data_IF_472284880160
#
_entry.id   IF_472284880160
#
_cell.length_a   1.000
_cell.length_b   1.000
_cell.length_c   1.000
_cell.angle_alpha   90.00
_cell.angle_beta   90.00
_cell.angle_gamma   90.00
#
_symmetry.space_group_name_H-M   'P 1'
#
loop_
_entity.id
_entity.type
_entity.pdbx_description
1 polymer ?
#
# COMPACT_ATOMS: atom_id res chain seq x y z
N UNK A 1 -5.52 22.15 3.39
CA UNK A 1 -6.39 20.86 2.76
C UNK A 1 -5.55 19.72 3.29
N UNK A 2 -6.53 19.07 4.03
CA UNK A 2 -6.49 17.80 5.22
C UNK A 2 -6.39 16.76 4.35
N UNK A 3 -5.24 16.37 4.97
CA UNK A 3 -5.14 14.57 4.43
C UNK A 3 -6.08 14.24 4.73
N UNK A 4 -7.09 14.09 5.16
CA UNK A 4 -8.46 13.41 5.24
C UNK A 4 -9.35 13.13 4.20
N UNK A 5 -9.12 14.27 3.21
CA UNK A 5 -10.16 14.35 2.22
C UNK A 5 -9.53 13.70 0.87
N UNK A 6 -8.65 13.45 0.85
CA UNK A 6 -7.68 12.55 0.02
C UNK A 6 -8.35 10.81 0.25
N UNK A 7 -8.47 10.29 1.13
CA UNK A 7 -8.88 9.30 2.34
C UNK A 7 -10.16 8.84 1.49
N UNK A 8 -10.96 9.26 1.10
CA UNK A 8 -12.40 9.06 0.94
C UNK A 8 -12.98 9.07 -0.48
N UNK A 9 -12.13 9.38 -1.20
CA UNK A 9 -12.68 10.23 -2.56
C UNK A 9 -12.48 8.65 -3.25
N UNK A 10 -13.67 8.44 -3.91
CA UNK A 10 -13.55 6.68 -4.71
C UNK A 10 -12.59 7.33 -5.98
N UNK A 11 -11.81 6.96 -5.93
CA UNK A 11 -10.95 7.27 -7.59
C UNK A 11 -11.73 6.35 -8.98
N UNK A 12 -11.94 7.81 -9.79
CA UNK A 12 -12.12 7.66 -11.08
C UNK A 12 -11.48 7.57 -12.10
N UNK A 13 -11.97 6.56 -12.89
CA UNK A 13 -11.39 5.98 -14.00
C UNK A 13 -9.87 7.19 -15.07
N UNK A 14 -10.51 8.64 -15.14
CA UNK A 14 -10.13 9.62 -15.24
C UNK A 14 -8.62 10.57 -14.55
N UNK A 15 -8.16 10.28 -13.23
CA UNK A 15 -7.34 10.09 -12.49
C UNK A 15 -5.83 9.82 -13.09
N UNK A 16 -5.35 10.91 -12.90
CA UNK A 16 -3.71 10.48 -13.31
C UNK A 16 -3.15 9.26 -12.43
N UNK A 17 -1.71 8.53 -12.87
CA UNK A 17 -1.56 7.08 -12.03
C UNK A 17 -0.81 7.81 -10.68
N UNK A 18 -0.30 8.94 -10.97
CA UNK A 18 0.18 9.32 -9.52
C UNK A 18 -0.91 9.26 -8.09
N UNK A 19 -1.53 10.49 -8.91
CA UNK A 19 -3.43 10.32 -7.98
C UNK A 19 -3.50 8.94 -7.12
N UNK A 20 -3.74 8.21 -8.10
CA UNK A 20 -4.39 6.80 -7.93
C UNK A 20 -3.07 5.94 -7.27
N UNK A 21 -1.92 6.15 -6.89
CA UNK A 21 -0.74 5.88 -6.24
C UNK A 21 -0.82 5.98 -4.97
N UNK A 22 -1.14 7.58 -4.74
CA UNK A 22 -1.32 8.20 -3.51
C UNK A 22 -2.14 7.82 -2.87
N UNK A 23 -3.75 7.91 -3.67
CA UNK A 23 -4.77 7.37 -2.72
C UNK A 23 -4.43 5.66 -2.32
N UNK A 24 -3.88 4.85 -3.11
CA UNK A 24 -3.78 3.39 -3.05
C UNK A 24 -2.82 3.07 -1.63
N UNK A 25 -1.44 4.19 -1.04
CA UNK A 25 -0.90 4.11 -0.32
C UNK A 25 -1.14 4.20 1.06
N UNK A 26 -2.49 5.54 1.15
CA UNK A 26 -2.29 5.78 2.75
C UNK A 26 -3.54 5.15 2.63
N UNK A 27 -4.62 4.22 1.61
CA UNK A 27 -5.80 3.38 2.12
C UNK A 27 -5.09 2.03 2.47
N UNK A 28 -3.96 1.45 1.95
CA UNK A 28 -3.34 0.38 2.69
C UNK A 28 -2.34 0.50 3.83
N UNK A 29 -2.41 1.93 4.59
CA UNK A 29 -1.44 2.19 5.25
C UNK A 29 -2.74 2.15 6.70
N UNK A 30 -4.15 2.89 5.83
CA UNK A 30 -5.37 2.76 7.05
C UNK A 30 -5.82 1.41 7.71
N UNK A 31 -5.84 0.57 6.43
CA UNK A 31 -6.99 -0.70 6.57
C UNK A 31 -5.51 -1.75 6.79
N UNK A 32 -4.18 -2.23 6.52
CA UNK A 32 -3.33 -2.36 7.19
C UNK A 32 -2.96 -2.18 8.55
N UNK A 33 -3.10 -0.88 8.75
CA UNK A 33 -2.87 -0.47 10.36
C UNK A 33 -4.53 -1.56 11.09
N UNK A 34 -5.52 -0.76 10.31
CA UNK A 34 -6.88 -1.10 11.67
C UNK A 34 -6.62 -2.84 11.20
N UNK A 35 -6.29 -3.42 10.51
CA UNK A 35 -5.92 -5.08 10.41
C UNK A 35 -5.01 -5.36 11.76
N UNK A 36 -4.11 -4.95 11.75
CA UNK A 36 -3.16 -5.06 12.74
C UNK A 36 -3.85 -4.91 14.47
N UNK A 37 -4.17 -3.90 14.67
CA UNK A 37 -4.91 -3.60 15.95
C UNK A 37 -5.91 -4.59 16.07
N UNK A 38 -6.61 -5.20 14.88
CA UNK A 38 -7.60 -6.18 15.25
C UNK A 38 -7.01 -7.66 15.70
N UNK A 39 -5.90 -7.82 15.63
CA UNK A 39 -5.29 -9.09 15.31
C UNK A 39 -4.99 -9.73 14.01
N UNK A 40 -5.82 -9.29 12.92
CA UNK A 40 -6.15 -10.01 11.27
C UNK A 40 -4.75 -9.82 10.69
N UNK A 41 -3.26 -10.19 11.09
CA UNK A 41 -2.26 -10.65 10.41
C UNK A 41 -2.64 -10.72 8.75
N UNK A 42 -2.97 -11.86 8.66
CA UNK A 42 -3.38 -12.15 7.38
C UNK A 42 -4.04 -11.35 6.72
N UNK A 43 -5.17 -10.78 7.16
CA UNK A 43 -5.62 -9.57 6.03
C UNK A 43 -4.73 -8.58 6.24
N UNK A 44 -4.03 -7.59 7.04
CA UNK A 44 -2.67 -6.66 7.03
C UNK A 44 -1.78 -7.00 5.87
N UNK A 45 -1.28 -8.40 5.61
CA UNK A 45 -0.51 -8.80 4.74
C UNK A 45 -0.52 -8.92 3.41
N UNK A 46 -1.98 -9.40 3.11
CA UNK A 46 -3.01 -9.14 1.68
C UNK A 46 -2.74 -8.05 1.23
N UNK A 47 -3.44 -7.01 2.02
CA UNK A 47 -3.68 -5.39 1.78
C UNK A 47 -1.98 -4.92 1.46
N UNK A 48 -0.82 -4.97 2.41
CA UNK A 48 0.54 -4.55 1.61
C UNK A 48 0.80 -5.18 0.23
N UNK A 49 0.57 -6.81 0.27
CA UNK A 49 1.22 -7.36 -0.61
C UNK A 49 0.17 -6.90 -1.92
N UNK A 50 -0.53 -6.73 -2.51
CA UNK A 50 -1.77 -6.18 -3.24
C UNK A 50 -1.20 -4.76 -3.34
N UNK A 51 -0.91 -4.16 -2.49
CA UNK A 51 -0.36 -2.42 -2.82
C UNK A 51 0.70 -2.74 -3.52
N UNK A 52 2.11 -2.83 -2.84
CA UNK A 52 2.95 -3.30 -3.09
C UNK A 52 3.03 -3.43 -5.00
N UNK A 53 2.08 -4.93 -5.14
CA UNK A 53 2.00 -5.43 -6.99
C UNK A 53 1.25 -4.21 -7.57
N UNK A 54 0.59 -3.60 -7.22
CA UNK A 54 -0.46 -2.73 -8.13
C UNK A 54 0.72 -1.15 -7.92
N UNK A 55 1.79 -1.02 -7.09
CA UNK A 55 2.43 0.10 -7.58
C UNK A 55 4.15 -0.18 -8.15
N UNK A 56 3.73 -1.90 -8.55
CA UNK A 56 5.29 -2.34 -9.86
C UNK A 56 4.71 -1.82 -10.81
N UNK A 57 2.85 -1.74 -11.03
CA UNK A 57 2.32 -1.34 -12.59
C UNK A 57 2.74 0.21 -12.13
N UNK A 58 2.41 1.19 -11.53
CA UNK A 58 2.05 2.03 -11.59
C UNK A 58 3.41 2.88 -11.70
N UNK A 59 4.79 2.33 -11.67
CA UNK A 59 5.71 2.62 -12.07
C UNK A 59 5.85 2.82 -13.19
N UNK A 60 5.42 1.97 -13.65
CA UNK A 60 5.89 1.46 -15.74
C UNK A 60 4.92 2.72 -16.08
N UNK A 61 3.55 3.83 -15.55
CA UNK A 61 3.23 4.12 -16.42
C UNK A 61 3.76 5.53 -17.17
N UNK A 62 3.51 5.62 -18.29
CA UNK A 62 3.58 7.04 -19.22
C UNK A 62 3.51 7.92 -18.73
N UNK A 63 2.31 8.16 -17.81
CA UNK A 63 1.49 9.67 -17.38
C UNK A 63 2.50 10.22 -16.08
N UNK A 64 2.96 9.24 -16.02
CA UNK A 64 4.05 10.23 -14.78
C UNK A 64 5.40 10.86 -14.71
N UNK A 65 5.55 11.74 -14.30
CA UNK A 65 7.04 12.62 -14.36
C UNK A 65 8.41 12.27 -13.29
N UNK A 66 9.01 12.76 -13.68
CA UNK A 66 10.30 12.18 -12.87
C UNK A 66 10.10 12.33 -11.04
N UNK A 67 9.72 13.76 -10.72
CA UNK A 67 9.46 13.90 -9.73
C UNK A 67 8.56 12.95 -8.80
N UNK A 68 6.91 13.01 -9.71
CA UNK A 68 6.40 11.59 -8.99
C UNK A 68 6.72 10.84 -9.19
N UNK A 69 7.27 9.83 -9.79
CA UNK A 69 8.49 8.86 -9.92
C UNK A 69 8.67 8.56 -8.67
N UNK A 70 9.75 9.43 -8.48
CA UNK A 70 10.84 9.52 -7.24
C UNK A 70 9.95 9.51 -5.64
N UNK A 71 8.61 10.16 -5.85
CA UNK A 71 7.80 10.39 -4.77
C UNK A 71 6.97 8.64 -4.38
N UNK A 72 6.58 8.71 -5.46
CA UNK A 72 6.32 6.97 -5.69
C UNK A 72 7.07 5.79 -5.15
N UNK A 73 8.38 6.26 -5.65
CA UNK A 73 9.50 5.04 -5.21
C UNK A 73 10.04 5.08 -3.86
N UNK A 74 9.55 6.45 -3.07
CA UNK A 74 9.80 6.61 -1.76
C UNK A 74 7.93 5.69 -0.63
N UNK A 75 7.02 5.83 -1.25
CA UNK A 75 6.25 4.87 -1.34
C UNK A 75 5.94 3.84 -1.04
N UNK A 76 6.62 3.23 -2.62
CA UNK A 76 6.72 1.70 -2.81
C UNK A 76 7.77 0.96 -1.74
N UNK A 77 8.79 1.86 -1.47
CA UNK A 77 10.15 1.30 -0.56
C UNK A 77 9.26 1.16 0.95
N UNK A 78 8.60 2.12 1.19
CA UNK A 78 7.72 2.43 2.28
C UNK A 78 6.91 0.58 2.93
N UNK A 79 5.94 0.56 1.87
CA UNK A 79 5.40 -0.79 1.86
C UNK A 79 5.79 -2.51 1.40
N UNK A 80 7.06 -1.99 0.55
CA UNK A 80 7.96 -3.51 0.67
C UNK A 80 8.41 -3.61 2.10
N UNK A 81 8.93 -2.12 2.87
CA UNK A 81 9.85 -2.83 4.10
C UNK A 81 8.49 -3.11 5.18
N UNK A 82 7.56 -3.00 5.04
CA UNK A 82 6.44 -3.11 6.20
C UNK A 82 6.18 -4.43 5.78
N UNK A 83 5.55 -4.84 4.35
CA UNK A 83 5.49 -6.29 4.19
C UNK A 83 6.46 -7.45 4.66
N UNK A 84 7.77 -6.79 4.56
CA UNK A 84 8.80 -7.83 4.84
C UNK A 84 9.23 -7.81 6.18
N UNK A 85 8.57 -6.83 7.26
CA UNK A 85 8.54 -6.35 8.17
C UNK A 85 7.41 -7.31 9.15
N UNK A 86 6.32 -7.39 8.68
CA UNK A 86 4.91 -8.00 9.14
C UNK A 86 5.67 -9.84 8.73
N UNK A 87 6.02 -10.17 7.54
CA UNK A 87 6.45 -11.48 7.11
C UNK A 87 7.40 -12.22 7.87
N UNK A 88 8.14 -11.33 8.44
CA UNK A 88 9.69 -11.84 9.12
C UNK A 88 8.84 -11.86 11.15
N UNK A 89 8.38 -10.83 11.44
CA UNK A 89 7.20 -10.87 12.61
C UNK A 89 6.85 -12.25 12.26
N UNK A 90 5.56 -12.69 11.25
CA UNK A 90 4.89 -13.91 11.71
C UNK A 90 5.68 -15.19 11.51
N UNK A 91 6.63 -15.23 10.79
CA UNK A 91 7.53 -16.59 10.51
C UNK A 91 8.12 -16.97 12.05
N UNK A 92 8.44 -15.75 12.96
CA UNK A 92 9.03 -15.86 14.48
C UNK A 92 8.54 -15.94 15.23
N UNK A 93 7.08 -15.82 14.89
CA UNK A 93 6.02 -16.10 15.62
C UNK A 93 5.40 -17.53 14.98
N UNK A 94 5.47 -18.48 14.30
CA UNK A 94 5.01 -19.21 13.67
C UNK A 94 3.61 -19.05 13.66
N UNK A 95 3.16 -17.97 13.02
CA UNK A 95 1.79 -17.48 12.48
C UNK A 95 2.04 -17.72 11.12
N UNK A 96 0.99 -18.29 10.63
CA UNK A 96 0.28 -18.61 9.18
C UNK A 96 -0.42 -17.34 8.64
N UNK A 97 0.45 -16.49 7.62
CA UNK A 97 0.12 -15.21 7.03
C UNK A 97 -1.59 -15.75 6.14
N UNK A 98 -1.25 -17.02 5.53
CA UNK A 98 -1.57 -17.46 4.31
C UNK A 98 -2.72 -18.75 4.27
N UNK A 99 -3.33 -18.19 6.01
CA UNK A 99 -4.79 -18.89 6.33
C UNK A 99 -6.08 -18.14 5.90
N UNK A 100 -6.72 -18.27 5.21
CA UNK A 100 -7.69 -17.67 4.73
C UNK A 100 -9.00 -18.23 5.92
#
# INVERSE_FOLDING_TARGET
MEMQELSNKKISNNESTYVKAHYLFFHCKDVSRNAIEQGNLSKAYFELINSVNKFHEFMQASDINSTERNQMRAWYMNLVFERDELYMFAENKNINLFEH
#
